data_IF_919742651551
#
_entry.id   IF_919742651551
#
_cell.length_a   1.000
_cell.length_b   1.000
_cell.length_c   1.000
_cell.angle_alpha   90.00
_cell.angle_beta   90.00
_cell.angle_gamma   90.00
#
_symmetry.space_group_name_H-M   'P 1'
#
loop_
_entity.id
_entity.type
_entity.pdbx_description
1 polymer ?
#
# COMPACT_ATOMS: atom_id res chain seq x y z
N UNK A 1 34.88 -3.49 -69.04
CA UNK A 1 34.61 -1.92 -67.67
C UNK A 1 33.41 -2.29 -66.99
N UNK A 2 34.19 -2.82 -65.89
CA UNK A 2 32.83 -3.16 -64.58
C UNK A 2 32.17 -0.92 -64.53
N UNK A 3 31.15 -1.50 -64.52
CA UNK A 3 30.36 0.10 -63.90
C UNK A 3 30.67 0.34 -62.53
N UNK A 4 31.41 1.87 -62.64
CA UNK A 4 31.22 2.26 -61.87
C UNK A 4 30.20 2.87 -60.29
N UNK A 5 30.50 2.48 -59.25
CA UNK A 5 29.31 2.45 -58.44
C UNK A 5 29.58 3.61 -58.27
N UNK A 6 27.86 4.54 -58.24
CA UNK A 6 27.56 5.96 -57.69
C UNK A 6 28.10 6.19 -56.28
N UNK A 7 28.93 7.28 -56.04
CA UNK A 7 29.51 7.43 -54.59
C UNK A 7 28.28 7.79 -53.76
N UNK A 8 27.58 8.49 -54.36
CA UNK A 8 26.13 8.96 -54.06
C UNK A 8 25.38 7.73 -53.52
N UNK A 9 25.26 6.87 -53.71
CA UNK A 9 24.49 5.28 -53.44
C UNK A 9 24.73 4.81 -52.67
N UNK A 10 26.51 4.96 -52.42
CA UNK A 10 27.74 4.78 -51.18
C UNK A 10 27.39 5.44 -49.97
N UNK A 11 27.14 6.63 -50.07
CA UNK A 11 26.73 7.35 -49.02
C UNK A 11 25.87 7.47 -48.26
N UNK A 12 24.31 7.15 -49.50
CA UNK A 12 23.20 7.04 -49.11
C UNK A 12 23.08 5.70 -47.94
N UNK A 13 23.73 4.19 -48.47
CA UNK A 13 23.86 3.47 -47.72
C UNK A 13 24.56 3.57 -46.35
N UNK A 14 25.74 4.32 -46.75
CA UNK A 14 26.46 4.12 -45.14
C UNK A 14 25.82 5.44 -44.37
N UNK A 15 24.81 5.95 -44.48
CA UNK A 15 23.61 7.03 -43.87
C UNK A 15 22.78 5.93 -43.61
N UNK A 16 21.95 5.73 -44.23
CA UNK A 16 21.18 4.53 -44.16
C UNK A 16 21.44 2.93 -42.61
N UNK A 17 22.72 2.65 -42.75
CA UNK A 17 23.22 1.86 -41.95
C UNK A 17 23.74 2.66 -40.49
N UNK A 18 24.10 3.92 -40.39
CA UNK A 18 24.73 4.66 -39.61
C UNK A 18 23.41 4.99 -38.87
N UNK A 19 21.79 5.29 -39.52
CA UNK A 19 20.86 5.08 -38.79
C UNK A 19 20.02 4.03 -37.92
N UNK A 20 20.80 2.98 -37.81
CA UNK A 20 20.36 2.04 -36.98
C UNK A 20 20.84 2.38 -35.56
N UNK A 21 20.61 3.26 -35.00
CA UNK A 21 20.36 3.34 -33.47
C UNK A 21 20.12 2.40 -32.86
N UNK A 22 21.04 1.79 -32.45
CA UNK A 22 21.14 0.99 -31.24
C UNK A 22 19.81 0.95 -30.24
N UNK A 23 18.83 0.28 -30.78
CA UNK A 23 18.07 -0.21 -29.86
C UNK A 23 18.56 -1.36 -29.30
N UNK A 24 18.83 -0.83 -28.06
CA UNK A 24 19.23 -1.74 -26.80
C UNK A 24 17.71 -2.43 -27.14
N UNK A 25 18.68 -3.56 -27.44
CA UNK A 25 17.66 -5.39 -27.35
C UNK A 25 16.83 -5.30 -26.02
N UNK A 26 15.41 -4.87 -25.77
CA UNK A 26 14.91 -5.01 -24.52
C UNK A 26 15.07 -6.85 -24.79
N UNK A 27 15.54 -6.97 -23.33
CA UNK A 27 15.36 -8.28 -23.04
C UNK A 27 13.60 -8.93 -22.94
N UNK A 28 13.72 -10.10 -23.21
CA UNK A 28 12.23 -10.51 -23.32
C UNK A 28 12.02 -11.82 -22.75
N UNK A 29 11.13 -12.49 -22.75
CA UNK A 29 11.10 -13.80 -22.32
C UNK A 29 10.97 -14.22 -20.70
N UNK A 30 10.79 -13.47 -20.07
CA UNK A 30 11.23 -13.53 -18.68
C UNK A 30 12.67 -13.47 -18.34
N UNK A 31 13.50 -12.37 -19.06
CA UNK A 31 14.76 -12.58 -18.80
C UNK A 31 15.43 -11.18 -18.49
N UNK A 32 14.70 -9.90 -18.20
CA UNK A 32 14.61 -9.07 -18.24
C UNK A 32 15.16 -8.32 -16.52
N UNK A 33 15.75 -7.99 -16.34
CA UNK A 33 16.73 -7.75 -14.56
C UNK A 33 16.02 -6.32 -14.29
N UNK A 34 15.84 -5.90 -12.85
CA UNK A 34 15.89 -5.35 -12.49
C UNK A 34 16.30 -3.71 -12.86
N UNK A 35 15.28 -2.96 -13.59
CA UNK A 35 15.36 -1.48 -13.83
C UNK A 35 15.35 -1.56 -15.69
N UNK A 36 15.61 -2.99 -16.11
CA UNK A 36 15.40 -3.40 -17.54
C UNK A 36 14.51 -2.79 -18.42
N UNK A 37 14.35 -2.13 -19.76
CA UNK A 37 13.35 -1.42 -20.40
C UNK A 37 12.60 -3.23 -20.40
N UNK A 38 11.06 -2.79 -20.40
CA UNK A 38 10.07 -3.88 -21.04
C UNK A 38 8.69 -3.21 -21.51
N UNK A 39 8.24 -3.65 -22.27
CA UNK A 39 7.16 -3.52 -22.73
C UNK A 39 6.18 -4.54 -22.71
N UNK A 40 6.05 -5.73 -22.34
CA UNK A 40 4.91 -6.75 -22.06
C UNK A 40 5.09 -7.56 -20.35
N UNK A 41 4.26 -7.74 -19.49
CA UNK A 41 3.98 -8.40 -18.31
C UNK A 41 4.99 -9.40 -18.04
N UNK A 42 5.45 -10.38 -19.65
CA UNK A 42 6.07 -11.58 -18.88
C UNK A 42 7.83 -11.11 -19.59
N UNK A 43 8.13 -9.75 -19.83
CA UNK A 43 9.47 -10.12 -20.28
C UNK A 43 10.19 -9.42 -18.91
N UNK A 44 9.76 -9.39 -17.58
CA UNK A 44 10.67 -9.40 -16.48
C UNK A 44 10.77 -10.89 -15.65
N UNK A 45 11.82 -10.69 -15.48
CA UNK A 45 12.29 -12.51 -14.30
C UNK A 45 11.63 -12.53 -13.37
N UNK A 46 11.62 -13.55 -12.76
CA UNK A 46 10.47 -13.70 -11.71
C UNK A 46 10.99 -13.00 -10.63
N UNK A 47 9.66 -12.50 -9.71
CA UNK A 47 9.86 -11.15 -8.52
C UNK A 47 9.68 -9.93 -9.42
N UNK A 48 9.91 -9.51 -10.66
CA UNK A 48 9.90 -8.70 -11.47
C UNK A 48 8.12 -8.43 -11.93
N UNK A 49 8.19 -7.39 -12.22
CA UNK A 49 7.07 -6.65 -12.97
C UNK A 49 7.27 -5.35 -14.01
N UNK A 50 6.58 -5.86 -15.05
CA UNK A 50 6.57 -4.12 -16.04
C UNK A 50 5.98 -2.99 -15.85
N UNK A 51 6.46 -2.12 -15.60
CA UNK A 51 5.85 -0.98 -14.79
C UNK A 51 6.66 0.44 -14.95
N UNK A 52 5.91 1.22 -15.09
CA UNK A 52 6.47 3.03 -14.96
C UNK A 52 6.84 3.07 -13.34
N UNK A 53 8.16 3.74 -13.45
CA UNK A 53 8.20 4.39 -12.33
C UNK A 53 8.55 5.85 -12.88
N UNK A 54 7.33 7.09 -12.13
CA UNK A 54 7.67 7.83 -12.58
C UNK A 54 8.51 8.83 -12.36
N UNK A 55 9.19 8.77 -10.95
CA UNK A 55 10.45 9.17 -10.20
C UNK A 55 12.07 9.27 -10.83
N UNK A 56 12.04 7.78 -11.91
CA UNK A 56 13.04 8.22 -12.36
C UNK A 56 12.86 8.82 -13.80
N UNK A 57 11.92 9.45 -14.30
CA UNK A 57 12.22 10.30 -15.17
C UNK A 57 12.15 9.50 -16.37
N UNK A 58 11.72 8.88 -16.69
CA UNK A 58 11.99 7.74 -17.84
C UNK A 58 10.33 7.28 -18.44
N UNK A 59 10.64 8.04 -19.96
CA UNK A 59 9.37 8.20 -20.52
C UNK A 59 8.75 6.37 -21.45
N UNK A 60 9.59 5.22 -20.46
CA UNK A 60 9.25 3.71 -20.69
C UNK A 60 8.95 3.05 -19.70
N UNK A 61 8.56 1.75 -19.70
CA UNK A 61 8.14 0.81 -18.60
C UNK A 61 9.53 0.34 -18.08
N UNK A 62 9.86 -0.26 -17.31
CA UNK A 62 11.00 -1.12 -16.28
C UNK A 62 10.18 -1.91 -15.79
N UNK A 63 11.20 -3.05 -15.73
CA UNK A 63 10.98 -4.29 -15.01
C UNK A 63 11.47 -3.58 -13.38
N UNK A 64 10.49 -3.57 -12.67
CA UNK A 64 10.14 -3.28 -11.24
C UNK A 64 9.90 -4.27 -10.27
N UNK A 65 10.45 -3.97 -8.90
CA UNK A 65 10.22 -5.19 -8.03
C UNK A 65 8.73 -5.75 -7.99
N UNK A 66 8.19 -6.86 -8.41
CA UNK A 66 7.00 -7.10 -8.44
C UNK A 66 6.86 -7.89 -6.81
N UNK A 67 7.24 -8.11 -6.18
CA UNK A 67 7.04 -8.62 -4.57
C UNK A 67 8.22 -7.94 -3.86
N UNK A 68 7.64 -7.47 -2.97
CA UNK A 68 8.67 -6.73 -1.99
C UNK A 68 9.06 -7.85 -0.79
N UNK A 69 10.21 -7.50 -0.37
CA UNK A 69 10.31 -8.74 0.60
C UNK A 69 9.56 -8.49 2.04
N UNK A 70 9.41 -9.85 2.23
CA UNK A 70 8.46 -10.44 3.10
C UNK A 70 8.87 -10.28 4.98
N UNK A 71 8.53 -8.87 5.12
CA UNK A 71 9.19 -8.22 6.47
C UNK A 71 9.07 -9.04 7.69
N UNK A 72 8.18 -10.12 8.32
CA UNK A 72 8.07 -11.40 8.37
C UNK A 72 9.13 -12.09 8.98
N UNK A 73 9.52 -12.76 7.51
CA UNK A 73 10.67 -13.27 7.92
C UNK A 73 12.06 -13.01 8.11
N UNK A 74 12.63 -11.75 7.95
CA UNK A 74 13.57 -10.85 8.49
C UNK A 74 13.29 -10.54 9.96
N UNK A 75 12.53 -10.07 10.95
CA UNK A 75 12.13 -9.86 11.97
C UNK A 75 11.62 -10.59 12.74
N UNK A 76 12.06 -11.99 12.28
CA UNK A 76 11.49 -13.17 13.30
C UNK A 76 12.39 -12.80 14.99
N UNK A 77 11.50 -13.24 15.99
CA UNK A 77 12.59 -12.91 17.39
C UNK A 77 12.59 -11.54 17.76
N UNK A 78 12.18 -10.57 16.68
CA UNK A 78 12.57 -9.42 16.94
C UNK A 78 11.55 -8.71 17.63
N UNK A 79 11.51 -8.08 18.97
CA UNK A 79 10.12 -7.13 19.58
C UNK A 79 9.40 -6.21 18.35
N UNK A 80 8.23 -5.90 17.97
CA UNK A 80 7.61 -5.75 17.43
C UNK A 80 8.15 -4.34 17.13
N UNK A 81 8.44 -3.27 17.74
CA UNK A 81 8.69 -1.95 18.16
C UNK A 81 10.04 -1.81 17.66
N UNK A 82 10.78 -3.08 17.49
CA UNK A 82 12.07 -2.91 17.57
C UNK A 82 12.13 -2.71 15.66
N UNK A 83 11.69 -2.90 14.69
CA UNK A 83 11.35 -3.17 13.11
C UNK A 83 10.67 -1.47 12.76
N UNK A 84 11.25 -1.19 11.78
CA UNK A 84 10.70 -0.54 10.39
C UNK A 84 9.94 -0.52 9.80
N UNK A 85 8.51 -0.26 9.62
CA UNK A 85 7.30 -0.68 9.03
C UNK A 85 6.97 0.44 7.97
N UNK A 86 6.94 -0.41 7.13
CA UNK A 86 6.40 0.81 6.03
C UNK A 86 4.55 0.79 5.86
N UNK A 87 4.43 1.85 6.01
CA UNK A 87 3.00 2.60 6.34
C UNK A 87 2.84 3.38 5.15
N UNK A 88 1.21 3.49 4.87
CA UNK A 88 0.51 4.37 3.97
C UNK A 88 -0.03 5.25 4.47
N UNK A 89 -0.09 6.55 4.20
CA UNK A 89 -1.11 7.95 4.45
C UNK A 89 -2.62 7.84 3.35
N UNK A 90 -3.56 7.40 3.93
CA UNK A 90 -4.84 7.47 3.70
C UNK A 90 -4.75 6.67 2.53
N UNK A 91 -4.44 5.13 2.98
CA UNK A 91 -4.51 3.65 2.24
C UNK A 91 -5.42 3.61 1.17
N UNK A 92 -6.64 4.35 1.20
CA UNK A 92 -7.93 4.27 0.65
C UNK A 92 -7.93 5.14 -0.48
N UNK A 93 -7.04 6.12 -0.64
CA UNK A 93 -7.34 7.17 -1.62
C UNK A 93 -6.44 7.11 -2.71
N UNK A 94 -7.49 6.35 -3.48
CA UNK A 94 -6.83 5.40 -4.64
C UNK A 94 -7.09 6.39 -5.86
N UNK A 95 -6.21 6.86 -6.86
CA UNK A 95 -6.47 7.48 -8.31
C UNK A 95 -7.34 6.58 -8.89
N UNK A 96 -7.81 7.13 -9.89
CA UNK A 96 -9.19 6.68 -10.97
C UNK A 96 -9.76 5.45 -10.05
N UNK A 97 -10.13 4.81 -9.32
CA UNK A 97 -11.10 4.04 -8.71
C UNK A 97 -12.41 4.66 -8.95
N UNK A 98 -13.37 3.77 -9.20
CA UNK A 98 -14.81 4.20 -8.99
C UNK A 98 -15.40 4.87 -8.06
N UNK A 99 -16.32 5.76 -8.19
CA UNK A 99 -17.15 6.53 -7.27
C UNK A 99 -18.35 5.40 -6.80
N UNK A 100 -18.26 4.96 -5.56
CA UNK A 100 -19.36 4.23 -5.01
C UNK A 100 -20.59 5.28 -4.84
N UNK A 101 -20.58 6.27 -4.53
CA UNK A 101 -21.92 7.32 -4.44
C UNK A 101 -22.29 7.50 -5.78
N UNK A 102 -21.96 7.03 -7.05
CA UNK A 102 -22.43 8.09 -8.07
C UNK A 102 -21.91 9.89 -8.57
N UNK A 103 -21.27 10.02 -7.23
CA UNK A 103 -20.65 11.65 -7.79
C UNK A 103 -19.57 11.98 -7.97
N UNK A 104 -19.22 12.75 -8.96
CA UNK A 104 -17.07 12.68 -9.26
C UNK A 104 -16.13 12.75 -8.09
N UNK A 105 -15.41 12.48 -7.63
CA UNK A 105 -14.45 12.87 -6.71
C UNK A 105 -13.71 14.34 -6.83
N UNK A 106 -13.71 14.88 -6.02
CA UNK A 106 -13.17 16.36 -6.01
C UNK A 106 -12.40 16.20 -4.67
N UNK A 107 -11.15 15.53 -4.63
CA UNK A 107 -10.27 15.48 -3.21
C UNK A 107 -8.87 15.05 -3.77
N UNK A 108 -8.00 14.92 -2.91
CA UNK A 108 -6.76 14.56 -3.14
C UNK A 108 -6.70 12.93 -2.84
N UNK A 109 -5.63 12.54 -4.23
CA UNK A 109 -5.36 11.10 -3.90
C UNK A 109 -3.92 10.83 -3.20
N UNK A 110 -3.90 9.83 -2.61
CA UNK A 110 -2.75 9.45 -2.11
C UNK A 110 -1.71 8.39 -2.45
N UNK A 111 -2.58 7.20 -3.16
CA UNK A 111 -1.98 6.12 -3.70
C UNK A 111 -2.30 6.05 -4.81
N UNK A 112 -2.15 4.74 -5.38
CA UNK A 112 -2.00 4.54 -7.02
C UNK A 112 -2.52 3.36 -7.01
N UNK A 113 -2.18 2.28 -6.11
CA UNK A 113 -2.52 1.01 -5.67
C UNK A 113 -3.70 0.71 -5.04
N UNK A 114 -4.32 -0.76 -5.01
CA UNK A 114 -5.40 -1.00 -4.22
C UNK A 114 -5.15 -1.34 -2.90
N UNK A 115 -5.39 -1.58 -1.81
CA UNK A 115 -5.16 -1.93 0.01
C UNK A 115 -4.26 -3.23 -0.83
N UNK A 116 -4.64 -4.02 -1.20
CA UNK A 116 -4.57 -5.43 -1.85
C UNK A 116 -2.86 -5.75 -2.10
N UNK A 117 -2.78 -4.65 -2.86
CA UNK A 117 -1.71 -4.79 -3.71
C UNK A 117 -0.65 -3.94 -2.83
N UNK A 118 -1.20 -2.77 -2.15
CA UNK A 118 -0.28 -1.76 -1.06
C UNK A 118 0.38 -3.40 0.36
N UNK A 119 -0.65 -4.12 0.80
CA UNK A 119 -0.40 -5.19 1.72
C UNK A 119 0.45 -6.29 1.06
N UNK A 120 0.12 -6.81 -0.37
CA UNK A 120 1.44 -7.16 -1.31
C UNK A 120 2.57 -7.31 -1.30
N UNK A 121 3.08 -5.38 -1.93
CA UNK A 121 4.00 -4.71 -1.49
C UNK A 121 4.69 -4.10 -0.45
N UNK A 122 4.79 -4.85 0.72
CA UNK A 122 5.45 -4.94 1.61
C UNK A 122 4.73 -4.01 2.83
N UNK A 123 3.29 -3.11 2.41
CA UNK A 123 3.29 -1.88 3.64
C UNK A 123 2.13 -3.09 4.56
N UNK A 124 2.40 -2.80 5.70
CA UNK A 124 2.39 -3.45 6.85
C UNK A 124 1.61 -2.45 8.14
N UNK A 125 1.44 -1.10 7.07
CA UNK A 125 0.21 -0.29 7.89
C UNK A 125 -0.60 0.98 7.06
N UNK A 126 -1.79 0.96 7.75
CA UNK A 126 -2.67 1.12 6.95
C UNK A 126 -3.29 2.60 7.75
N UNK A 127 -3.04 3.90 7.48
CA UNK A 127 -3.88 4.88 8.02
C UNK A 127 -5.36 4.94 6.82
N UNK A 128 -6.19 5.16 7.97
CA UNK A 128 -8.08 4.96 7.29
C UNK A 128 -8.26 6.25 7.74
N UNK A 129 -9.09 7.52 7.40
CA UNK A 129 -10.07 8.43 7.39
C UNK A 129 -11.26 7.58 7.77
N UNK A 130 -11.63 7.23 8.84
CA UNK A 130 -13.44 6.56 8.97
C UNK A 130 -14.72 7.84 9.30
N UNK A 131 -15.19 7.63 8.73
CA UNK A 131 -16.77 8.42 8.92
C UNK A 131 -17.72 7.91 9.15
N UNK A 132 -18.64 8.81 9.99
CA UNK A 132 -19.98 8.50 9.47
C UNK A 132 -20.46 8.83 8.42
N UNK A 133 -21.32 8.04 7.70
CA UNK A 133 -21.76 8.38 6.21
C UNK A 133 -22.39 7.56 5.54
N UNK A 134 -23.74 8.58 5.61
CA UNK A 134 -24.90 7.39 4.77
C UNK A 134 -25.35 6.33 5.54
N UNK A 135 -25.17 6.26 6.78
CA UNK A 135 -25.41 5.48 7.61
C UNK A 135 -24.32 4.38 8.12
N UNK A 136 -24.04 4.42 7.39
CA UNK A 136 -22.24 3.52 7.38
C UNK A 136 -21.40 4.17 7.90
N UNK A 137 -19.68 3.73 8.40
CA UNK A 137 -19.17 4.10 8.23
C UNK A 137 -17.86 3.48 6.74
N UNK A 138 -17.44 4.63 6.44
CA UNK A 138 -17.30 4.88 5.16
C UNK A 138 -15.50 5.91 5.05
N UNK A 139 -14.82 5.03 4.40
CA UNK A 139 -13.35 5.77 4.11
C UNK A 139 -14.05 7.37 3.07
N UNK A 140 -13.32 8.40 3.83
CA UNK A 140 -13.39 9.76 3.25
C UNK A 140 -12.33 10.55 3.30
N UNK A 141 -12.01 10.99 1.87
CA UNK A 141 -10.15 12.16 1.81
C UNK A 141 -11.30 13.22 2.44
N UNK A 142 -11.45 13.99 3.65
CA UNK A 142 -12.17 15.19 3.73
C UNK A 142 -11.98 16.32 4.88
N UNK A 143 -12.30 17.38 4.90
CA UNK A 143 -12.40 18.05 5.81
C UNK A 143 -13.42 18.67 6.73
N UNK A 144 -12.96 19.30 8.37
CA UNK A 144 -13.90 19.93 8.96
C UNK A 144 -14.51 18.27 10.02
N UNK A 145 -14.41 16.98 9.98
CA UNK A 145 -15.00 15.71 10.50
C UNK A 145 -16.21 15.30 9.90
N UNK A 146 -16.21 15.67 8.40
CA UNK A 146 -17.51 15.29 7.99
C UNK A 146 -17.34 14.68 6.61
N UNK A 147 -17.90 13.45 6.27
CA UNK A 147 -17.95 12.97 4.95
C UNK A 147 -18.96 13.63 4.10
N UNK A 148 -18.44 14.02 2.76
CA UNK A 148 -19.46 14.11 1.64
C UNK A 148 -19.24 13.25 0.30
N UNK A 149 -20.36 13.55 -0.25
CA UNK A 149 -20.24 12.58 -1.45
C UNK A 149 -19.30 12.79 -2.71
N UNK A 150 -18.92 13.58 -2.32
CA UNK A 150 -17.48 14.14 -3.58
C UNK A 150 -16.36 13.80 -3.00
N UNK A 151 -15.79 13.74 -1.62
CA UNK A 151 -14.65 13.29 -0.77
C UNK A 151 -14.63 11.65 -0.48
N UNK A 152 -16.00 11.44 -0.29
CA UNK A 152 -16.42 9.57 0.03
C UNK A 152 -15.57 8.96 -0.90
N UNK A 153 -14.81 7.85 -0.82
CA UNK A 153 -14.28 6.65 -1.41
C UNK A 153 -15.24 5.56 -1.52
N UNK A 154 -15.57 4.72 -0.54
CA UNK A 154 -16.12 3.42 -0.22
C UNK A 154 -16.61 3.59 1.49
N UNK A 155 -17.38 2.40 1.81
CA UNK A 155 -17.86 2.04 2.82
C UNK A 155 -16.29 1.29 3.20
N UNK A 156 -16.03 1.72 4.74
CA UNK A 156 -14.97 1.14 5.16
C UNK A 156 -14.98 -0.67 5.25
N UNK A 157 -15.99 -1.32 5.24
CA UNK A 157 -15.65 -2.38 4.76
C UNK A 157 -15.14 -3.48 4.02
N UNK A 158 -15.51 -2.61 2.47
CA UNK A 158 -14.44 -3.33 1.83
C UNK A 158 -13.21 -3.87 2.27
N UNK A 159 -12.49 -2.52 2.22
CA UNK A 159 -10.77 -2.28 2.44
C UNK A 159 -10.32 -3.17 3.51
N UNK A 160 -11.67 -3.30 4.77
CA UNK A 160 -10.93 -4.32 6.04
C UNK A 160 -11.41 -5.57 5.97
N UNK A 161 -12.62 -6.13 4.66
CA UNK A 161 -12.47 -7.55 3.92
C UNK A 161 -11.11 -7.68 3.01
N UNK A 162 -10.44 -6.77 2.59
CA UNK A 162 -9.05 -7.13 1.65
C UNK A 162 -7.94 -7.35 2.92
N UNK A 163 -8.01 -6.67 4.13
CA UNK A 163 -6.86 -6.88 5.24
C UNK A 163 -7.20 -8.23 5.53
N UNK A 164 -8.57 -8.71 6.00
CA UNK A 164 -8.77 -9.80 6.26
C UNK A 164 -8.63 -10.97 5.49
N UNK A 165 -9.04 -10.91 4.23
CA UNK A 165 -8.19 -11.60 3.24
C UNK A 165 -6.76 -11.79 2.95
N UNK A 166 -6.16 -10.71 3.40
CA UNK A 166 -4.15 -10.25 2.98
C UNK A 166 -3.91 -11.80 4.28
N UNK A 167 -4.33 -10.89 5.64
CA UNK A 167 -4.21 -11.76 7.31
C UNK A 167 -4.61 -13.12 7.11
N UNK A 168 -5.23 -13.55 6.20
CA UNK A 168 -6.03 -15.33 6.47
C UNK A 168 -5.10 -15.87 5.36
N UNK A 169 -4.52 -14.98 4.47
CA UNK A 169 -3.84 -16.17 3.47
C UNK A 169 -2.27 -15.58 3.86
N UNK A 170 -1.67 -14.94 4.56
CA UNK A 170 -0.75 -15.00 5.37
C UNK A 170 -0.22 -15.25 6.51
N UNK A 171 0.00 -16.67 7.27
CA UNK A 171 -0.41 -16.51 8.46
C UNK A 171 0.79 -15.81 9.47
N UNK A 172 2.11 -15.51 8.84
CA UNK A 172 3.23 -15.05 9.32
C UNK A 172 3.19 -13.54 9.16
N UNK A 173 2.20 -12.99 8.73
CA UNK A 173 2.12 -11.21 8.39
C UNK A 173 1.35 -10.85 10.00
N UNK A 174 1.74 -9.48 9.96
CA UNK A 174 1.12 -8.72 10.96
C UNK A 174 0.60 -7.21 10.08
N UNK A 175 -0.87 -6.75 10.22
CA UNK A 175 -1.10 -5.51 9.89
C UNK A 175 -1.15 -4.35 11.24
N UNK A 176 -0.74 -3.01 10.78
CA UNK A 176 -1.28 -2.27 11.84
C UNK A 176 -2.35 -1.22 11.20
N UNK A 177 -2.95 -0.94 11.69
CA UNK A 177 -4.35 0.18 11.09
C UNK A 177 -4.64 1.24 12.20
N UNK A 178 -4.26 1.92 11.20
CA UNK A 178 -4.27 3.76 12.37
C UNK A 178 -5.30 4.52 11.67
N UNK A 179 -6.54 4.91 12.59
CA UNK A 179 -7.43 5.04 11.89
C UNK A 179 -7.48 6.78 12.62
N UNK A 180 -7.68 7.58 11.73
CA UNK A 180 -8.15 9.23 11.80
C UNK A 180 -10.09 9.01 12.00
N UNK A 181 -9.95 9.00 13.22
CA UNK A 181 -11.72 9.05 13.84
C UNK A 181 -12.86 9.88 13.50
N UNK A 182 -13.27 9.69 13.16
CA UNK A 182 -14.46 10.91 12.86
C UNK A 182 -15.75 10.03 13.07
N UNK A 183 -16.01 9.01 13.35
CA UNK A 183 -16.75 8.08 13.70
C UNK A 183 -17.42 8.21 14.96
N UNK A 184 -18.89 8.95 15.07
CA UNK A 184 -19.80 9.23 16.46
C UNK A 184 -20.56 8.19 17.12
N UNK A 185 -20.70 7.22 15.71
CA UNK A 185 -21.35 6.35 16.28
C UNK A 185 -21.54 5.44 17.02
N UNK A 186 -22.13 5.12 18.23
CA UNK A 186 -21.62 4.12 19.61
C UNK A 186 -21.44 2.88 19.19
N UNK A 187 -19.79 2.61 19.28
CA UNK A 187 -19.76 1.33 18.70
C UNK A 187 -19.29 0.95 16.90
N UNK A 188 -19.40 1.95 16.31
CA UNK A 188 -19.61 2.09 14.88
C UNK A 188 -18.07 1.20 14.38
N UNK A 189 -17.23 1.49 15.02
CA UNK A 189 -15.90 0.81 14.42
C UNK A 189 -15.49 -0.53 15.05
N UNK A 190 -15.81 -0.86 16.41
CA UNK A 190 -15.91 -2.27 17.18
C UNK A 190 -17.07 -2.96 15.86
N UNK A 191 -18.31 -2.90 16.26
CA UNK A 191 -19.09 -3.89 15.28
C UNK A 191 -18.22 -3.71 13.54
N UNK A 192 -18.18 -3.03 13.11
CA UNK A 192 -17.52 -2.99 11.77
C UNK A 192 -16.71 -3.42 11.26
N UNK A 193 -15.40 -3.87 12.88
CA UNK A 193 -14.40 -4.79 12.64
C UNK A 193 -14.26 -6.25 12.80
N UNK A 194 -15.61 -6.36 13.64
CA UNK A 194 -16.71 -7.78 14.29
C UNK A 194 -17.10 -8.38 12.70
N UNK A 195 -17.69 -7.17 11.67
CA UNK A 195 -18.42 -7.62 10.62
C UNK A 195 -17.26 -8.31 9.92
N UNK A 196 -16.22 -7.60 9.53
CA UNK A 196 -15.11 -7.32 8.84
C UNK A 196 -14.42 -9.27 9.26
N UNK A 197 -14.82 -9.67 10.27
CA UNK A 197 -14.10 -11.25 10.72
C UNK A 197 -12.67 -10.55 10.91
N UNK A 198 -12.43 -9.62 11.81
CA UNK A 198 -11.01 -9.20 11.59
C UNK A 198 -10.89 -9.16 13.36
N UNK A 199 -11.70 -9.20 14.40
CA UNK A 199 -11.21 -10.07 15.53
C UNK A 199 -10.74 -10.89 15.74
N UNK A 200 -10.81 -12.22 15.05
CA UNK A 200 -9.94 -12.80 15.62
C UNK A 200 -8.84 -12.63 15.62
N UNK A 201 -8.07 -11.50 14.70
CA UNK A 201 -6.49 -11.36 15.13
C UNK A 201 -6.57 -9.95 16.09
N UNK A 202 -7.08 -9.79 16.59
CA UNK A 202 -7.22 -8.42 17.22
C UNK A 202 -5.99 -8.81 18.62
N UNK A 203 -4.77 -7.36 18.09
CA UNK A 203 -3.92 -7.56 19.78
C UNK A 203 -4.87 -6.62 20.63
N UNK A 204 -4.82 -7.10 21.77
CA UNK A 204 -5.65 -6.84 23.12
C UNK A 204 -5.24 -5.42 23.33
N UNK A 205 -5.23 -4.28 24.19
CA UNK A 205 -4.71 -3.34 24.19
C UNK A 205 -4.55 -3.33 26.20
N UNK A 206 -5.49 -4.47 26.65
CA UNK A 206 -4.85 -5.08 28.26
C UNK A 206 -3.50 -5.73 27.92
N UNK A 207 -2.94 -6.22 27.12
CA UNK A 207 -1.57 -7.14 26.66
C UNK A 207 -0.40 -5.75 25.63
N UNK A 208 -0.73 -4.80 25.96
CA UNK A 208 -0.26 -3.60 25.25
C UNK A 208 0.70 -3.43 26.57
N UNK A 209 2.25 -3.50 25.72
CA UNK A 209 3.17 -2.22 26.63
C UNK A 209 2.81 -0.95 27.14
N UNK A 210 3.65 -0.66 27.62
CA UNK A 210 3.34 0.88 28.58
C UNK A 210 4.49 1.35 28.75
N UNK A 211 5.04 2.60 29.18
CA UNK A 211 6.31 3.04 29.15
C UNK A 211 7.33 2.59 28.81
N UNK A 212 7.16 2.67 27.11
CA UNK A 212 8.30 2.20 26.53
C UNK A 212 9.20 0.51 26.10
N UNK A 213 8.64 -0.20 27.09
CA UNK A 213 8.81 -1.24 27.23
C UNK A 213 8.78 -2.18 25.92
N UNK A 214 9.42 -2.86 25.67
CA UNK A 214 9.08 -3.99 24.38
C UNK A 214 8.01 -4.43 24.17
N UNK A 215 7.68 -3.97 22.94
CA UNK A 215 6.54 -5.36 22.54
C UNK A 215 7.05 -6.71 22.72
N UNK A 216 6.11 -7.84 22.35
CA UNK A 216 6.00 -9.17 22.56
C UNK A 216 7.32 -9.66 20.86
N UNK A 217 7.79 -10.30 20.87
CA UNK A 217 8.28 -10.62 19.77
C UNK A 217 7.43 -10.75 18.48
N UNK A 218 7.65 -10.57 17.29
CA UNK A 218 6.41 -10.80 16.25
C UNK A 218 6.51 -12.40 15.92
N UNK A 219 6.90 -13.41 16.39
CA UNK A 219 7.00 -14.47 16.33
C UNK A 219 6.43 -14.92 17.67
N UNK A 220 5.59 -14.48 18.75
CA UNK A 220 4.85 -14.47 19.54
C UNK A 220 3.52 -13.96 19.16
N UNK A 221 3.77 -12.68 18.91
CA UNK A 221 2.28 -12.35 17.98
C UNK A 221 1.65 -12.85 17.28
N UNK A 222 2.11 -13.51 16.39
CA UNK A 222 1.63 -14.45 15.21
C UNK A 222 1.43 -16.21 15.90
N UNK A 223 2.19 -16.32 16.71
CA UNK A 223 1.57 -17.72 17.73
C UNK A 223 0.79 -17.44 18.02
N UNK A 224 0.27 -16.08 18.97
CA UNK A 224 -1.06 -15.91 19.49
C UNK A 224 -2.17 -15.26 18.30
N UNK A 225 -1.78 -15.60 17.35
CA UNK A 225 -2.59 -14.83 16.24
C UNK A 225 -3.26 -13.87 16.57
N UNK A 226 -2.43 -12.88 17.37
CA UNK A 226 -2.79 -11.34 17.57
C UNK A 226 -1.94 -10.78 16.21
N UNK A 227 -2.32 -10.76 15.13
CA UNK A 227 -1.88 -10.12 14.06
C UNK A 227 -2.27 -8.85 13.31
N UNK A 228 -3.03 -8.24 14.24
CA UNK A 228 -4.16 -6.89 13.94
C UNK A 228 -3.59 -5.99 14.90
N UNK A 229 -3.17 -4.68 15.18
CA UNK A 229 -3.25 -3.49 16.01
C UNK A 229 -3.86 -3.08 15.46
N UNK A 230 -4.86 -2.25 16.13
CA UNK A 230 -5.49 -0.93 15.30
C UNK A 230 -5.39 -0.02 16.56
N UNK A 231 -5.54 1.68 15.84
CA UNK A 231 -5.30 2.67 16.96
C UNK A 231 -6.24 3.27 16.13
N UNK A 232 -6.75 4.57 17.05
CA UNK A 232 -7.58 5.81 17.27
C UNK A 232 -7.27 6.60 17.79
N UNK A 233 -7.56 7.74 16.47
CA UNK A 233 -7.28 9.53 17.27
C UNK A 233 -7.84 9.86 18.24
N UNK A 234 -8.89 9.05 18.43
CA UNK A 234 -10.60 9.44 19.44
C UNK A 234 -9.59 8.99 21.09
N UNK A 235 -9.32 9.34 22.25
CA UNK A 235 -8.86 9.07 23.55
C UNK A 235 -9.48 8.11 24.19
N UNK A 236 -10.91 8.29 23.95
CA UNK A 236 -11.79 7.69 25.06
C UNK A 236 -12.24 6.20 24.37
N UNK A 237 -12.29 5.94 23.40
CA UNK A 237 -12.34 4.85 22.54
C UNK A 237 -11.25 3.50 23.31
N UNK A 238 -10.23 3.75 23.71
CA UNK A 238 -9.37 3.28 24.19
C UNK A 238 -10.54 2.78 25.93
N UNK A 239 -11.00 3.16 26.65
CA UNK A 239 -12.01 2.95 27.59
C UNK A 239 -12.91 2.16 27.18
N UNK A 240 -14.13 3.10 26.38
CA UNK A 240 -14.95 2.52 26.32
C UNK A 240 -15.34 1.38 25.31
N UNK A 241 -14.09 1.28 24.26
CA UNK A 241 -14.43 0.49 23.27
C UNK A 241 -13.24 -0.76 23.24
N UNK A 242 -11.96 -0.74 23.93
CA UNK A 242 -10.50 -1.24 23.74
C UNK A 242 -10.16 -0.68 22.16
N UNK A 243 -10.26 -0.12 22.24
CA UNK A 243 -9.44 0.60 20.82
C UNK A 243 -8.33 1.56 21.16
N UNK A 244 -7.05 1.13 20.82
CA UNK A 244 -6.06 1.54 21.73
C UNK A 244 -5.78 2.86 20.98
N UNK A 245 -5.61 3.84 22.04
CA UNK A 245 -5.42 5.55 21.84
C UNK A 245 -3.96 5.90 20.84
N UNK A 246 -4.14 6.30 20.00
CA UNK A 246 -2.39 5.70 19.19
C UNK A 246 -1.38 7.65 19.97
N UNK A 247 -1.46 8.29 20.67
CA UNK A 247 -0.90 8.73 21.01
C UNK A 247 -0.45 8.48 22.42
N UNK A 248 -0.63 7.20 22.53
CA UNK A 248 -0.25 6.18 23.67
C UNK A 248 0.92 5.73 23.57
N UNK A 249 0.84 5.12 22.16
CA UNK A 249 1.77 4.04 21.92
C UNK A 249 2.73 4.59 20.36
N UNK A 250 2.93 5.97 19.80
CA UNK A 250 2.66 6.23 18.63
C UNK A 250 3.45 7.60 19.13
N UNK A 251 4.41 7.96 18.41
CA UNK A 251 5.17 9.60 18.31
C UNK A 251 4.74 9.69 16.54
N UNK A 252 4.27 10.48 15.97
CA UNK A 252 4.05 11.50 14.82
C UNK A 252 5.13 12.52 15.01
N UNK A 253 6.37 12.70 14.26
CA UNK A 253 7.15 13.57 14.30
C UNK A 253 7.20 13.88 12.85
N UNK A 254 6.42 16.03 13.22
CA UNK A 254 6.73 16.37 12.23
C UNK A 254 8.01 16.74 11.32
N UNK A 255 8.07 16.51 10.24
CA UNK A 255 9.49 16.92 9.58
C UNK A 255 8.58 18.30 8.80
N UNK A 256 8.57 19.30 9.36
CA UNK A 256 8.92 20.50 8.71
C UNK A 256 10.03 20.47 7.47
N UNK A 257 9.50 20.02 6.16
CA UNK A 257 11.02 20.52 5.21
C UNK A 257 10.82 21.71 5.13
#
# INVERSE_FOLDING_TARGET
MPPELNPHLLLVLAMAAAALVSASASCSNHNCQLLDPCSEVDDCAPGLFCGNCPSDGKNQPTCIRGQATQPASIVKGLPFNKYTWLVTHNSFSIVNEPSFTGTPRVTFFNQEDSVTNQLRNGVRGLMLDMYDFEGDVWLCHSFQGQCFNFTAFEPAINTLKEVEAFLSANPSEIVTIIIEDYVHTPKGLTKLFANADLLKFWYPVSEMPKNGKDWPSVTDMIAKNHRLLVFTSVASKEAEEGIAYQWRYMLENERKC
#
